data_IF_250538758531
#
_entry.id   IF_250538758531
#
_cell.length_a   1.000
_cell.length_b   1.000
_cell.length_c   1.000
_cell.angle_alpha   90.00
_cell.angle_beta   90.00
_cell.angle_gamma   90.00
#
_symmetry.space_group_name_H-M   'P 1'
#
loop_
_entity.id
_entity.type
_entity.pdbx_description
1 polymer ?
#
# COMPACT_ATOMS: atom_id res chain seq x y z
N UNK A 1 2.00 2.46 -6.67
CA UNK A 1 3.40 3.50 -6.18
C UNK A 1 3.15 4.97 -6.88
N UNK A 2 3.25 5.20 -7.87
CA UNK A 2 2.90 6.48 -8.34
C UNK A 2 1.72 7.56 -7.85
N UNK A 3 1.01 6.49 -7.67
CA UNK A 3 -1.06 7.33 -7.96
C UNK A 3 -0.95 7.60 -6.32
N UNK A 4 -0.38 6.63 -5.34
CA UNK A 4 -0.48 6.90 -3.34
C UNK A 4 0.50 7.98 -3.78
N UNK A 5 1.55 8.35 -3.59
CA UNK A 5 2.68 9.30 -3.83
C UNK A 5 2.89 10.51 -3.77
N UNK A 6 1.89 10.49 -5.51
CA UNK A 6 1.14 11.69 -5.69
C UNK A 6 -0.18 12.31 -5.25
N UNK A 7 -0.71 11.60 -4.63
CA UNK A 7 -2.23 11.78 -3.45
C UNK A 7 -1.53 12.30 -1.98
N UNK A 8 -0.58 11.34 -1.42
CA UNK A 8 -0.01 11.53 -0.11
C UNK A 8 0.83 13.35 -0.51
N UNK A 9 1.36 13.66 -1.75
CA UNK A 9 1.75 15.02 -1.80
C UNK A 9 1.10 16.02 -1.63
N UNK A 10 -0.05 15.78 -2.39
CA UNK A 10 -1.37 16.72 -2.53
C UNK A 10 -1.74 16.59 -1.21
N UNK A 11 -1.83 15.99 -0.05
CA UNK A 11 -2.32 15.78 1.15
C UNK A 11 -3.45 15.39 1.47
N UNK A 12 -3.45 13.89 0.36
CA UNK A 12 -5.11 13.03 0.39
C UNK A 12 -4.75 11.84 0.88
N UNK A 13 -4.95 11.53 1.82
CA UNK A 13 -4.21 10.45 2.52
C UNK A 13 -5.19 9.01 1.70
N UNK A 14 -4.21 8.30 1.13
CA UNK A 14 -4.06 7.07 0.03
C UNK A 14 -3.23 5.53 0.92
N UNK A 15 -3.97 4.52 1.03
CA UNK A 15 -3.45 3.35 1.37
C UNK A 15 -2.98 2.46 0.05
N UNK A 16 -1.97 2.67 -0.08
CA UNK A 16 -1.45 1.78 -1.57
C UNK A 16 -1.05 0.54 -1.03
N UNK A 17 -1.56 -0.66 -1.98
CA UNK A 17 -2.31 -1.99 -1.60
C UNK A 17 -0.99 -2.40 -3.04
N UNK A 18 0.01 -3.47 -2.63
CA UNK A 18 0.76 -4.34 -3.91
C UNK A 18 1.23 -5.46 -3.59
N UNK A 19 1.04 -6.73 -3.99
CA UNK A 19 1.19 -8.13 -4.20
C UNK A 19 2.33 -7.88 -3.71
N UNK A 20 3.36 -9.42 -3.11
CA UNK A 20 4.58 -9.79 -2.35
C UNK A 20 5.43 -9.88 -3.74
N UNK A 21 5.32 -9.91 -4.77
CA UNK A 21 6.07 -10.33 -6.17
C UNK A 21 6.69 -8.91 -6.44
N UNK A 22 5.74 -7.45 -5.99
CA UNK A 22 5.97 -6.10 -6.31
C UNK A 22 6.89 -5.16 -5.43
N UNK A 23 7.23 -6.42 -4.39
CA UNK A 23 7.80 -5.23 -3.51
C UNK A 23 9.77 -4.95 -3.67
N UNK A 24 10.29 -5.85 -4.40
CA UNK A 24 11.39 -5.13 -4.69
C UNK A 24 11.11 -4.22 -5.92
N UNK A 25 9.98 -4.18 -6.84
CA UNK A 25 10.04 -3.01 -7.12
C UNK A 25 9.65 -1.74 -7.06
N UNK A 26 8.85 -1.63 -5.78
CA UNK A 26 8.19 -0.91 -4.94
C UNK A 26 9.00 0.04 -4.43
N UNK A 27 10.13 -0.85 -4.05
CA UNK A 27 11.59 -0.31 -3.05
C UNK A 27 12.52 0.67 -3.93
N UNK A 28 12.72 -0.03 -5.24
CA UNK A 28 13.28 0.14 -6.40
C UNK A 28 12.49 1.95 -6.54
N UNK A 29 11.25 1.82 -7.00
CA UNK A 29 10.23 3.07 -7.42
C UNK A 29 10.30 4.10 -6.15
N UNK A 30 9.98 3.91 -5.00
CA UNK A 30 10.31 4.78 -4.10
C UNK A 30 11.30 5.86 -3.98
N UNK A 31 12.51 4.99 -3.67
CA UNK A 31 13.93 5.73 -3.77
C UNK A 31 14.17 6.41 -4.64
N UNK A 32 13.62 5.95 -6.10
CA UNK A 32 13.66 6.65 -7.45
C UNK A 32 12.65 8.16 -7.27
N UNK A 33 11.41 8.00 -6.46
CA UNK A 33 10.89 9.01 -6.09
C UNK A 33 11.32 10.05 -5.00
N UNK A 34 12.26 9.59 -4.27
CA UNK A 34 12.58 10.67 -3.02
C UNK A 34 12.00 10.42 -1.91
N UNK A 35 10.77 9.28 -2.08
CA UNK A 35 10.76 8.59 -0.16
C UNK A 35 10.72 7.63 -0.12
N UNK A 36 11.88 7.23 0.06
CA UNK A 36 12.42 5.41 0.26
C UNK A 36 11.29 4.89 1.18
N UNK A 37 11.11 5.75 2.52
CA UNK A 37 10.18 5.30 3.63
C UNK A 37 8.60 4.94 2.84
N UNK A 38 8.06 5.20 1.63
CA UNK A 38 6.38 5.61 1.27
C UNK A 38 5.81 4.62 1.84
N UNK A 39 4.79 4.54 2.81
CA UNK A 39 3.89 3.37 3.21
C UNK A 39 3.26 2.74 2.06
N UNK A 40 3.38 1.75 2.56
CA UNK A 40 2.36 0.46 1.30
C UNK A 40 1.98 -0.84 1.88
N UNK A 41 0.94 -1.14 1.83
CA UNK A 41 0.68 -2.99 2.39
C UNK A 41 0.74 -3.76 1.17
N UNK A 42 1.50 -5.14 1.59
CA UNK A 42 1.90 -6.32 0.86
C UNK A 42 0.33 -7.24 0.77
N UNK A 43 0.01 -7.54 -0.11
CA UNK A 43 -1.24 -8.80 -0.10
C UNK A 43 -0.21 -9.86 -0.24
N UNK A 44 -0.23 -11.07 0.21
CA UNK A 44 0.11 -12.01 -0.58
C UNK A 44 0.11 -12.84 -1.76
N UNK A 45 1.16 -12.96 -2.66
CA UNK A 45 0.64 -13.65 -3.89
C UNK A 45 0.66 -15.10 -4.20
N UNK A 46 -0.53 -15.82 -5.24
CA UNK A 46 -1.11 -15.06 -6.05
C UNK A 46 -2.21 -14.15 -5.44
N UNK A 47 -2.93 -13.33 -5.99
CA UNK A 47 -4.22 -13.11 -5.87
C UNK A 47 -4.95 -13.75 -6.71
N UNK A 48 -4.81 -14.20 -8.12
CA UNK A 48 -5.76 -14.44 -9.35
C UNK A 48 -6.03 -15.71 -9.03
N UNK A 49 -5.66 -17.21 -7.99
CA UNK A 49 -5.88 -17.69 -7.46
C UNK A 49 -6.77 -17.99 -6.79
N UNK A 50 -7.07 -16.91 -5.75
CA UNK A 50 -7.76 -16.76 -4.77
C UNK A 50 -9.02 -16.25 -5.40
N UNK A 51 -9.96 -17.62 -4.81
CA UNK A 51 -11.25 -17.24 -4.75
C UNK A 51 -12.17 -16.61 -3.72
N UNK A 52 -13.43 -16.07 -4.25
CA UNK A 52 -13.70 -15.18 -4.23
C UNK A 52 -14.15 -14.88 -2.36
N UNK A 53 -13.91 -16.22 -1.33
CA UNK A 53 -13.74 -15.96 -0.01
C UNK A 53 -12.19 -15.85 0.29
N UNK A 54 -11.53 -16.25 -0.16
CA UNK A 54 -10.04 -16.09 -0.11
C UNK A 54 -9.55 -14.58 -0.32
N UNK A 55 -10.38 -14.07 -1.30
CA UNK A 55 -9.72 -12.56 -1.32
C UNK A 55 -10.38 -11.71 -0.53
N UNK A 56 -12.07 -12.15 0.03
CA UNK A 56 -12.33 -11.36 1.40
C UNK A 56 -11.74 -11.84 2.52
N UNK A 57 -11.13 -12.93 2.54
CA UNK A 57 -10.05 -13.10 3.87
C UNK A 57 -9.05 -12.23 3.92
N UNK A 58 -8.64 -11.64 2.67
CA UNK A 58 -7.55 -10.99 2.49
C UNK A 58 -7.56 -9.32 2.37
N UNK A 59 -8.45 -9.00 2.06
CA UNK A 59 -9.59 -7.91 2.37
C UNK A 59 -9.72 -7.47 3.74
N UNK A 60 -10.18 -8.48 4.84
CA UNK A 60 -10.30 -8.58 6.13
C UNK A 60 -8.65 -8.14 7.01
N UNK A 61 -8.07 -9.17 6.44
CA UNK A 61 -6.79 -9.13 7.26
C UNK A 61 -5.98 -7.71 6.86
N UNK A 62 -5.98 -6.88 5.71
CA UNK A 62 -5.51 -5.59 5.32
C UNK A 62 -6.09 -4.57 5.84
N UNK A 63 -7.29 -4.57 6.59
CA UNK A 63 -8.49 -3.02 6.47
C UNK A 63 -8.05 -2.67 7.31
N UNK A 64 -7.76 -2.72 8.85
CA UNK A 64 -6.92 -2.48 9.82
C UNK A 64 -5.61 -1.39 9.48
N UNK A 65 -4.91 -1.89 8.67
CA UNK A 65 -3.86 -1.04 8.44
C UNK A 65 -4.15 -0.38 7.34
N UNK A 66 -5.14 -0.55 6.47
CA UNK A 66 -5.41 0.55 5.42
C UNK A 66 -6.30 2.05 5.94
N UNK A 67 -6.98 1.15 6.93
CA UNK A 67 -7.56 2.35 8.42
C UNK A 67 -6.72 2.98 8.84
N UNK A 68 -5.42 2.29 9.15
CA UNK A 68 -3.98 3.57 9.75
C UNK A 68 -3.54 4.13 9.00
N UNK A 69 -3.49 3.56 7.90
CA UNK A 69 -2.93 4.89 6.68
C UNK A 69 -3.80 5.77 6.35
N UNK A 70 -4.78 5.61 6.26
CA UNK A 70 -6.01 6.74 5.62
C UNK A 70 -6.35 7.96 7.02
N UNK A 71 -6.03 7.48 8.12
CA UNK A 71 -7.03 8.11 9.07
C UNK A 71 -5.54 8.62 9.91
N UNK A 72 -4.42 8.08 9.97
CA UNK A 72 -3.60 8.81 10.63
C UNK A 72 -2.12 9.54 9.82
N UNK A 73 -2.53 9.05 8.50
CA UNK A 73 -1.29 9.59 7.53
C UNK A 73 -0.30 8.74 7.06
N UNK A 74 0.16 8.62 6.32
CA UNK A 74 1.71 7.77 5.74
C UNK A 74 2.89 8.72 6.58
N UNK A 75 3.20 9.84 6.71
CA UNK A 75 3.90 10.92 7.49
C UNK A 75 3.80 11.23 8.54
N UNK A 76 4.78 10.94 9.63
CA UNK A 76 5.04 11.67 11.06
C UNK A 76 5.29 13.26 10.77
N UNK A 77 4.13 14.04 11.68
CA UNK A 77 4.20 15.38 11.42
C UNK A 77 3.47 16.12 10.57
N UNK A 78 2.34 15.73 9.82
CA UNK A 78 1.11 15.97 9.99
C UNK A 78 0.47 16.76 11.09
#
# INVERSE_FOLDING_TARGET
MHDGITLERQGIPAATIITSVFVNTARAYTRLMGVPDFPYLVCPHPITNAGADGLLERAHALTPEVRGLLINGAVPGR
#
